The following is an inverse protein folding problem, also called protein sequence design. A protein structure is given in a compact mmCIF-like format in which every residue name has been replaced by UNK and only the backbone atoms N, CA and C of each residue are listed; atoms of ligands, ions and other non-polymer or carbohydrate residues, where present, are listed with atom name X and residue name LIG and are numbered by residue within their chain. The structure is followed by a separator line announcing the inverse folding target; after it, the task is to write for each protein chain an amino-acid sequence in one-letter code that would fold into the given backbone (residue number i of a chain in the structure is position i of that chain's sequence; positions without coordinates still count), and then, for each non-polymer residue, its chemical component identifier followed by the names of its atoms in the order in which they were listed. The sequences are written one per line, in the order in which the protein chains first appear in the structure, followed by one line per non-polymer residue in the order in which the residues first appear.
data_IF_618922308031
#
_entry.id   IF_618922308031
#
_cell.length_a   1.000
_cell.length_b   1.000
_cell.length_c   1.000
_cell.angle_alpha   90.00
_cell.angle_beta   90.00
_cell.angle_gamma   90.00
#
_symmetry.space_group_name_H-M   'P 1'
#
loop_
_entity.id
_entity.type
_entity.pdbx_description
1 polymer ?
#
# COMPACT_ATOMS: atom_id res chain seq x y z
N UNK A 1 4.22 -5.64 9.95
CA UNK A 1 2.96 -5.05 8.80
C UNK A 1 1.98 -6.69 8.14
N UNK A 2 3.01 -7.23 7.23
CA UNK A 2 2.09 -8.13 6.97
C UNK A 2 0.94 -9.48 8.30
N UNK A 3 2.45 -9.97 9.26
CA UNK A 3 1.75 -10.18 10.58
C UNK A 3 0.48 -9.46 11.13
N UNK A 4 0.97 -8.32 11.44
CA UNK A 4 -0.11 -7.26 11.75
C UNK A 4 -1.42 -7.45 11.55
N UNK A 5 -1.39 -6.69 10.08
CA UNK A 5 -2.73 -6.91 9.48
C UNK A 5 -3.22 -8.18 9.17
N UNK A 6 -2.64 -9.36 9.18
CA UNK A 6 -3.21 -10.93 9.47
C UNK A 6 -4.07 -11.31 10.58
N UNK A 7 -2.96 -10.68 11.79
CA UNK A 7 -3.80 -10.73 13.17
C UNK A 7 -4.88 -10.39 13.52
N UNK A 8 -4.96 -8.92 12.62
CA UNK A 8 -6.02 -8.19 12.40
C UNK A 8 -7.62 -8.34 11.76
N UNK A 9 -7.11 -9.83 11.21
CA UNK A 9 -8.32 -10.47 10.44
C UNK A 9 -7.89 -9.86 8.80
N UNK A 10 -7.34 -9.67 8.34
CA UNK A 10 -7.33 -8.98 6.79
C UNK A 10 -6.46 -10.20 5.96
N UNK A 11 -7.08 -10.41 4.75
CA UNK A 11 -6.12 -11.33 3.52
C UNK A 11 -5.28 -10.13 2.66
N UNK A 12 -3.82 -10.85 2.78
CA UNK A 12 -3.07 -9.76 2.79
C UNK A 12 -1.90 -10.65 2.26
N UNK A 13 -1.79 -9.86 0.91
CA UNK A 13 -0.70 -10.56 -0.34
C UNK A 13 0.52 -9.49 -0.46
N UNK A 14 1.49 -10.75 -0.53
CA UNK A 14 2.53 -10.32 -0.13
C UNK A 14 3.41 -10.66 -1.32
N UNK A 15 4.40 -10.45 -2.49
CA UNK A 15 4.59 -11.75 -3.31
C UNK A 15 6.09 -12.61 -2.98
N UNK A 16 6.40 -11.72 -2.17
CA UNK A 16 8.13 -12.80 -1.54
C UNK A 16 7.08 -13.52 -0.25
N UNK A 17 5.93 -13.38 -0.27
CA UNK A 17 5.65 -14.79 1.08
C UNK A 17 4.44 -15.72 0.16
N UNK A 18 4.00 -15.03 -0.99
CA UNK A 18 3.17 -15.96 -1.67
C UNK A 18 3.28 -16.64 -2.91
N UNK A 19 4.09 -15.82 -3.52
CA UNK A 19 4.89 -15.75 -4.99
C UNK A 19 6.25 -15.61 -4.90
N UNK A 20 7.04 -16.48 -4.02
CA UNK A 20 8.05 -16.53 -3.76
C UNK A 20 9.40 -16.63 -5.02
N UNK A 21 8.59 -17.33 -5.99
CA UNK A 21 9.27 -17.43 -7.38
C UNK A 21 9.05 -16.57 -8.19
N UNK A 22 8.43 -15.35 -8.05
CA UNK A 22 7.92 -13.98 -8.97
C UNK A 22 9.58 -13.22 -9.04
N UNK A 23 9.89 -13.32 -10.01
CA UNK A 23 11.38 -12.64 -11.03
C UNK A 23 11.20 -11.57 -10.85
N UNK A 24 11.03 -10.64 -10.28
CA UNK A 24 10.88 -8.75 -10.16
C UNK A 24 11.97 -8.33 -11.27
N UNK A 25 13.19 -8.96 -11.32
CA UNK A 25 14.22 -8.23 -11.86
C UNK A 25 14.07 -8.46 -13.36
N UNK A 26 13.25 -9.61 -13.56
CA UNK A 26 12.34 -10.12 -15.53
C UNK A 26 11.42 -9.75 -15.77
N UNK A 27 11.36 -8.09 -16.47
CA UNK A 27 10.17 -7.11 -16.82
C UNK A 27 10.00 -7.88 -18.00
N UNK A 28 8.80 -9.33 -17.89
CA UNK A 28 8.11 -10.07 -19.00
C UNK A 28 7.15 -9.83 -18.88
N UNK A 29 6.18 -9.88 -20.03
CA UNK A 29 5.00 -9.71 -20.67
C UNK A 29 4.14 -11.00 -19.28
N UNK A 30 4.75 -12.06 -18.96
CA UNK A 30 3.99 -13.15 -17.95
C UNK A 30 4.30 -12.61 -16.05
N UNK A 31 5.39 -11.81 -15.68
CA UNK A 31 5.51 -11.34 -14.83
C UNK A 31 4.57 -10.47 -14.61
N UNK A 32 4.39 -9.28 -15.51
CA UNK A 32 3.15 -8.04 -15.43
C UNK A 32 2.38 -8.53 -15.52
N UNK A 33 1.75 -9.85 -16.04
CA UNK A 33 0.19 -10.40 -15.64
C UNK A 33 0.02 -11.18 -14.74
N UNK A 34 1.26 -11.51 -14.27
CA UNK A 34 0.74 -12.23 -12.78
C UNK A 34 0.66 -11.07 -11.98
N UNK A 35 1.57 -9.76 -11.69
CA UNK A 35 1.52 -9.05 -10.93
C UNK A 35 -0.52 -8.17 -11.29
N UNK A 36 -0.44 -8.02 -12.45
CA UNK A 36 -1.90 -7.72 -12.21
C UNK A 36 -2.99 -8.32 -12.24
N UNK A 37 -2.76 -9.82 -12.12
CA UNK A 37 -3.71 -10.62 -11.54
C UNK A 37 -3.79 -10.25 -9.69
N UNK A 38 -2.96 -10.28 -9.45
CA UNK A 38 -2.42 -10.49 -7.80
C UNK A 38 -3.52 -8.84 -7.26
N UNK A 39 -3.08 -7.92 -7.99
CA UNK A 39 -3.24 -6.42 -7.87
C UNK A 39 -5.16 -6.62 -8.16
N UNK A 40 -5.44 -6.91 -9.02
CA UNK A 40 -7.35 -7.47 -9.66
C UNK A 40 -7.76 -8.44 -8.75
N UNK A 41 -6.81 -8.75 -7.31
CA UNK A 41 -7.53 -9.83 -6.51
C UNK A 41 -7.48 -9.14 -5.22
N UNK A 42 -7.21 -7.59 -5.25
CA UNK A 42 -6.49 -6.64 -3.89
C UNK A 42 -7.97 -5.59 -3.85
N UNK A 43 -8.23 -5.62 -2.59
CA UNK A 43 -9.21 -4.07 -2.81
C UNK A 43 -8.60 -2.83 -2.39
N UNK A 44 -7.47 -2.77 -2.29
CA UNK A 44 -6.48 -1.43 -2.18
C UNK A 44 -5.49 -2.11 -2.01
N UNK A 45 -4.26 -1.16 -2.10
CA UNK A 45 -2.93 -1.07 -1.88
C UNK A 45 -2.60 -0.28 -0.42
N UNK A 46 -1.65 -0.52 0.04
CA UNK A 46 -0.52 -0.09 0.79
C UNK A 46 1.06 -0.04 0.27
N UNK A 47 1.00 1.49 0.12
CA UNK A 47 2.49 2.00 -0.79
C UNK A 47 3.63 1.94 0.49
N UNK A 48 4.16 0.84 1.12
CA UNK A 48 4.68 1.09 2.03
C UNK A 48 6.54 1.51 1.37
N UNK A 49 6.42 3.13 2.05
CA UNK A 49 7.56 3.66 1.69
C UNK A 49 9.05 4.00 2.18
N UNK A 50 10.26 3.78 2.06
CA UNK A 50 11.24 4.62 2.52
C UNK A 50 12.22 5.49 1.71
N UNK A 51 13.24 5.43 1.66
CA UNK A 51 14.28 5.88 0.99
C UNK A 51 14.45 5.46 -0.08
N UNK A 52 14.66 4.30 -0.20
CA UNK A 52 15.00 3.09 -1.02
C UNK A 52 13.95 3.17 -2.29
N UNK A 53 12.71 3.16 -1.59
CA UNK A 53 11.32 2.91 -2.51
C UNK A 53 11.52 3.87 -3.95
N UNK A 54 11.89 5.07 -3.86
CA UNK A 54 12.36 6.27 -5.06
C UNK A 54 12.65 5.89 -6.05
N UNK A 55 13.74 4.41 -6.05
CA UNK A 55 14.38 3.97 -6.80
C UNK A 55 13.44 3.08 -7.60
N UNK A 56 12.91 2.41 -7.40
CA UNK A 56 11.40 1.52 -7.72
C UNK A 56 10.92 2.00 -9.42
N UNK A 57 11.18 0.81 -10.04
CA UNK A 57 10.63 1.44 -11.42
C UNK A 57 9.30 0.85 -11.36
N UNK A 58 8.78 -0.11 -10.09
CA UNK A 58 7.59 -0.89 -10.05
C UNK A 58 6.59 -0.56 -9.15
N UNK A 59 7.13 -0.12 -8.21
CA UNK A 59 6.46 1.17 -7.25
C UNK A 59 5.23 2.37 -7.88
N UNK A 60 5.70 3.35 -8.50
CA UNK A 60 5.11 3.96 -9.05
C UNK A 60 4.05 3.46 -9.92
N UNK A 61 4.32 2.37 -10.69
CA UNK A 61 3.47 1.69 -11.73
C UNK A 61 2.34 0.84 -11.08
N UNK A 62 2.50 -0.06 -10.18
CA UNK A 62 1.57 -0.88 -9.36
C UNK A 62 0.71 0.37 -8.52
N UNK A 63 1.52 1.39 -8.18
CA UNK A 63 0.43 2.73 -7.62
C UNK A 63 -0.42 3.02 -8.70
N UNK A 64 0.01 3.45 -9.64
CA UNK A 64 -0.96 4.05 -10.58
C UNK A 64 -2.08 2.70 -11.57
N UNK A 65 -1.71 2.10 -11.85
CA UNK A 65 -2.49 0.85 -11.54
C UNK A 65 -3.78 0.56 -10.62
N UNK A 66 -3.27 0.17 -9.13
CA UNK A 66 -4.09 0.28 -8.00
C UNK A 66 -5.09 1.48 -7.97
N UNK A 67 -4.48 2.54 -7.91
CA UNK A 67 -5.15 4.12 -8.09
C UNK A 67 -6.52 4.03 -8.71
N UNK A 68 -5.99 3.58 -9.98
CA UNK A 68 -7.21 3.43 -11.55
C UNK A 68 -8.24 2.36 -10.89
N UNK A 69 -7.80 1.39 -10.23
CA UNK A 69 -8.84 0.55 -10.50
C UNK A 69 -9.42 -0.15 -9.22
N UNK A 70 -9.08 0.57 -8.46
CA UNK A 70 -9.68 0.88 -6.79
C UNK A 70 -10.32 2.47 -6.59
N UNK A 71 -10.32 2.81 -7.81
CA UNK A 71 -11.05 4.42 -7.38
C UNK A 71 -9.98 4.78 -6.20
N UNK A 72 -8.91 4.67 -6.13
CA UNK A 72 -8.29 5.68 -4.92
C UNK A 72 -7.92 4.85 -3.95
N UNK A 73 -8.25 3.71 -3.36
CA UNK A 73 -8.19 3.15 -2.72
C UNK A 73 -6.48 2.87 -2.15
N UNK A 74 -5.80 3.73 -2.29
CA UNK A 74 -4.59 3.73 -1.91
C UNK A 74 -3.77 4.45 -0.63
N UNK A 75 -2.91 3.64 0.33
CA UNK A 75 -2.43 4.38 1.62
C UNK A 75 -0.98 4.17 1.50
N UNK A 76 -0.78 5.05 2.59
CA UNK A 76 1.12 5.25 2.40
C UNK A 76 1.27 5.20 3.76
N UNK A 77 2.27 3.95 3.51
CA UNK A 77 2.89 3.60 4.81
C UNK A 77 4.34 3.69 4.94
N UNK A 78 4.70 4.80 5.78
CA UNK A 78 6.06 5.28 5.66
C UNK A 78 6.63 4.61 6.86
N UNK A 79 7.68 3.61 6.39
CA UNK A 79 8.55 2.26 7.26
C UNK A 79 9.85 3.33 7.84
N UNK A 80 10.12 4.79 7.68
CA UNK A 80 11.05 5.35 8.52
C UNK A 80 9.99 6.93 8.89
N UNK A 81 10.99 7.01 9.86
CA UNK A 81 10.73 8.69 9.78
C UNK A 81 10.88 9.86 8.89
N UNK A 82 10.39 9.46 7.82
CA UNK A 82 10.32 9.84 6.61
C UNK A 82 9.24 11.26 6.75
N UNK A 83 9.30 12.16 6.95
CA UNK A 83 8.49 13.49 7.41
C UNK A 83 8.39 13.78 5.91
N UNK A 84 7.48 14.86 5.90
CA UNK A 84 6.61 15.62 4.39
C UNK A 84 7.64 16.03 3.70
N UNK A 85 8.73 16.42 4.27
CA UNK A 85 9.72 16.79 3.19
C UNK A 85 10.83 16.37 2.37
N UNK A 86 10.32 14.93 2.73
CA UNK A 86 11.34 13.81 2.15
C UNK A 86 10.98 13.57 0.79
N UNK A 87 10.11 13.38 0.56
CA UNK A 87 9.38 12.67 -0.82
C UNK A 87 10.17 13.10 -1.98
N UNK A 88 11.19 13.72 -1.98
CA UNK A 88 11.87 14.76 -3.57
C UNK A 88 11.95 13.05 -4.35
N UNK A 89 11.03 13.86 -5.81
CA UNK A 89 11.17 13.10 -6.98
C UNK A 89 9.52 12.12 -6.58
N UNK A 90 9.23 11.91 -5.74
CA UNK A 90 7.80 11.62 -5.51
C UNK A 90 6.71 12.39 -4.93
N UNK A 91 6.33 13.51 -5.44
CA UNK A 91 5.48 14.40 -4.53
C UNK A 91 3.96 14.11 -5.01
N UNK A 92 3.61 13.35 -5.48
CA UNK A 92 2.33 12.71 -5.94
C UNK A 92 2.03 12.02 -4.87
N UNK A 93 2.95 11.14 -3.88
CA UNK A 93 2.81 10.47 -3.12
C UNK A 93 1.80 11.25 -1.68
N UNK A 94 1.78 12.67 -1.91
CA UNK A 94 1.29 13.51 -0.68
C UNK A 94 -0.77 13.77 -0.75
N UNK A 95 -0.84 12.79 -1.84
CA UNK A 95 -2.43 12.92 -2.31
C UNK A 95 -3.06 11.96 -1.65
N UNK A 96 -2.17 10.95 -1.21
CA UNK A 96 -2.72 9.76 -0.47
C UNK A 96 -2.95 9.49 0.85
N UNK A 97 -4.12 9.42 1.77
CA UNK A 97 -3.95 9.09 3.10
C UNK A 97 -2.56 8.12 3.50
N UNK A 98 -2.82 8.33 4.61
CA UNK A 98 -1.88 7.42 5.40
C UNK A 98 -1.97 6.53 6.40
N UNK A 99 -0.97 5.68 6.56
CA UNK A 99 -1.45 4.20 7.85
C UNK A 99 -0.93 5.17 9.09
N UNK A 100 -1.72 5.04 10.28
CA UNK A 100 -1.22 5.37 11.39
C UNK A 100 -1.69 4.44 12.43
N UNK A 101 -1.38 4.29 13.44
CA UNK A 101 -2.06 4.00 14.75
C UNK A 101 -3.35 4.54 14.91
N UNK A 102 -4.24 3.52 15.20
CA UNK A 102 -5.09 3.86 15.67
C UNK A 102 -5.76 4.96 16.64
N UNK A 103 -6.34 5.90 16.69
CA UNK A 103 -6.42 6.95 18.10
C UNK A 103 -7.42 6.91 18.70
N UNK A 104 -7.88 5.76 18.20
CA UNK A 104 -9.68 5.08 18.94
C UNK A 104 -9.50 4.18 20.11
N UNK A 105 -9.29 4.74 21.32
CA UNK A 105 -8.92 4.21 22.33
C UNK A 105 -9.92 2.40 22.53
N UNK A 106 -11.15 2.19 22.17
CA UNK A 106 -11.75 1.50 22.12
C UNK A 106 -11.07 -0.02 20.33
N UNK A 107 -10.58 0.79 20.02
CA UNK A 107 -10.32 -0.10 18.13
C UNK A 107 -8.67 -0.42 18.43
N UNK A 108 -8.53 -1.80 18.31
CA UNK A 108 -6.93 -1.75 18.36
C UNK A 108 -6.83 -1.96 16.38
N UNK A 109 -7.71 -1.20 15.99
CA UNK A 109 -7.26 -1.54 14.62
C UNK A 109 -6.49 -0.08 14.09
N UNK A 110 -6.32 -0.25 12.66
CA UNK A 110 -5.24 0.92 11.86
C UNK A 110 -6.51 1.86 11.94
N UNK A 111 -5.78 3.07 11.61
CA UNK A 111 -6.38 4.13 10.97
C UNK A 111 -6.00 4.91 10.01
N UNK A 112 -6.43 5.24 9.12
CA UNK A 112 -6.69 5.74 7.58
C UNK A 112 -6.68 7.34 7.62
N UNK A 113 -5.60 8.09 7.99
CA UNK A 113 -4.78 9.60 8.26
C UNK A 113 -5.15 9.94 7.28
N UNK A 114 -6.71 10.57 6.68
CA UNK A 114 -6.69 11.49 5.32
C UNK A 114 -6.70 12.65 5.28
N UNK A 115 -6.60 13.88 4.13
CA UNK A 115 -6.95 14.98 4.26
C UNK A 115 -8.35 15.27 4.42
N UNK A 116 -9.45 14.32 4.55
CA UNK A 116 -11.10 14.84 4.45
C UNK A 116 -11.30 13.98 6.57
N UNK A 117 -9.97 13.78 6.74
CA UNK A 117 -10.49 13.38 8.29
C UNK A 117 -9.72 11.45 8.48
N UNK A 118 -9.91 11.29 9.61
CA UNK A 118 -9.39 9.67 9.63
C UNK A 118 -10.28 9.11 9.83
N UNK A 119 -10.58 7.82 9.35
CA UNK A 119 -10.94 6.93 8.98
C UNK A 119 -10.69 5.13 9.82
N UNK A 120 -11.14 4.52 10.54
CA UNK A 120 -10.91 2.92 10.34
C UNK A 120 -10.37 2.34 9.41
N UNK A 121 -9.37 1.63 9.15
CA UNK A 121 -9.18 0.41 8.24
C UNK A 121 -10.29 -0.14 8.18
N UNK A 122 -10.48 -0.92 9.03
CA UNK A 122 -12.20 -1.24 8.59
C UNK A 122 -13.22 -0.60 7.88
N UNK A 123 -13.30 0.05 8.12
CA UNK A 123 -14.83 1.26 7.34
C UNK A 123 -14.11 1.48 6.05
N UNK A 124 -12.47 1.96 5.57
CA UNK A 124 -12.07 2.20 4.18
C UNK A 124 -11.92 0.78 3.59
N UNK A 125 -12.26 -0.15 3.96
CA UNK A 125 -11.68 -1.90 3.35
C UNK A 125 -13.28 -1.76 2.93
N UNK A 126 -14.01 -1.30 3.24
CA UNK A 126 -15.59 -2.07 3.57
C UNK A 126 -17.00 -1.20 2.59
N UNK A 127 -16.40 -0.29 2.07
CA UNK A 127 -16.81 0.57 1.05
C UNK A 127 -15.95 0.06 -0.21
#
# INVERSE_FOLDING_TARGET
MYTELSSKGYSVYVDWIIDADLQRTNVSKTTVNRIRMRMKQSKSLIYATSENASTSKWMPWELGFMDGDTNGKCAILPITDYEKSSFNGQEFLSVYPKIGQGTRFYDNDLDIQGLSGDQSMKSWMSI
#
